data_IF_136244884596
#
_entry.id   IF_136244884596
#
_cell.length_a   1.000
_cell.length_b   1.000
_cell.length_c   1.000
_cell.angle_alpha   90.00
_cell.angle_beta   90.00
_cell.angle_gamma   90.00
#
_symmetry.space_group_name_H-M   'P 1'
#
loop_
_entity.id
_entity.type
_entity.pdbx_description
1 polymer ?
#
# COMPACT_ATOMS: atom_id res chain seq x y z
N UNK A 1 1.46 10.36 22.31
CA UNK A 1 1.32 9.31 21.00
C UNK A 1 2.44 10.15 20.13
N UNK A 2 3.48 9.47 19.82
CA UNK A 2 4.35 9.60 18.92
C UNK A 2 3.96 10.12 17.66
N UNK A 3 4.58 11.54 17.30
CA UNK A 3 3.69 12.43 15.82
C UNK A 3 4.43 11.37 14.82
N UNK A 4 4.15 10.29 13.73
CA UNK A 4 4.62 10.09 12.84
C UNK A 4 4.79 10.85 11.38
N UNK A 5 5.68 10.83 11.35
CA UNK A 5 6.30 11.39 9.95
C UNK A 5 6.17 10.48 9.09
N UNK A 6 5.22 11.30 7.62
CA UNK A 6 4.98 10.49 6.78
C UNK A 6 5.62 10.94 5.76
N UNK A 7 6.71 9.62 5.07
CA UNK A 7 7.27 10.37 3.59
C UNK A 7 6.28 11.58 2.78
N UNK A 8 5.36 11.46 2.80
CA UNK A 8 4.50 12.54 1.80
C UNK A 8 2.87 12.75 2.09
N UNK A 9 2.05 13.32 2.07
CA UNK A 9 0.50 13.54 2.47
C UNK A 9 0.86 14.78 1.58
N UNK A 10 -0.66 14.71 0.93
CA UNK A 10 -0.70 16.05 -0.05
C UNK A 10 -1.56 16.98 0.92
N UNK A 11 -1.38 18.52 0.96
CA UNK A 11 -2.13 19.54 1.58
C UNK A 11 -3.50 19.03 1.70
N UNK A 12 -4.43 19.20 3.04
CA UNK A 12 -5.25 19.05 3.06
C UNK A 12 -5.62 17.48 3.32
N UNK A 13 -5.19 16.70 3.31
CA UNK A 13 -4.90 15.30 3.39
C UNK A 13 -4.69 14.61 4.74
N UNK A 14 -5.15 13.70 5.08
CA UNK A 14 -5.17 12.82 6.13
C UNK A 14 -5.37 11.25 6.46
N UNK A 15 -3.96 10.53 6.95
CA UNK A 15 -4.68 9.33 6.65
C UNK A 15 -5.81 8.93 8.38
N UNK A 16 -6.31 8.21 8.26
CA UNK A 16 -7.27 7.65 9.00
C UNK A 16 -7.17 6.11 9.33
N UNK A 17 -7.57 5.61 10.31
CA UNK A 17 -7.36 4.40 11.02
C UNK A 17 -8.64 3.61 11.22
N UNK A 18 -8.39 2.14 10.95
CA UNK A 18 -9.23 1.63 11.51
C UNK A 18 -8.75 0.18 11.98
N UNK A 19 -9.49 -0.22 13.14
CA UNK A 19 -8.97 -1.93 13.24
C UNK A 19 -9.42 -2.89 12.76
N UNK A 20 -8.82 -4.12 12.71
CA UNK A 20 -8.58 -4.94 11.96
C UNK A 20 -9.70 -5.80 12.04
N UNK A 21 -10.72 -5.54 12.52
CA UNK A 21 -11.77 -6.57 12.39
C UNK A 21 -12.91 -5.68 11.89
N UNK A 22 -12.72 -4.36 11.40
CA UNK A 22 -13.32 -3.34 10.07
C UNK A 22 -13.87 -4.52 9.08
N UNK A 23 -14.69 -4.14 8.77
CA UNK A 23 -15.36 -5.08 7.34
C UNK A 23 -14.61 -5.27 5.87
N UNK A 24 -14.04 -3.75 5.65
CA UNK A 24 -13.44 -3.37 4.22
C UNK A 24 -12.06 -3.55 4.70
N UNK A 25 -11.51 -3.63 6.09
CA UNK A 25 -10.18 -3.56 6.13
C UNK A 25 -9.64 -5.67 6.26
N UNK A 26 -10.86 -6.24 6.55
CA UNK A 26 -10.83 -7.45 6.49
C UNK A 26 -10.95 -8.08 4.34
N UNK A 27 -11.54 -7.10 4.32
CA UNK A 27 -11.50 -7.53 2.55
C UNK A 27 -10.02 -7.09 2.23
N UNK A 28 -9.69 -5.96 2.37
CA UNK A 28 -8.13 -5.48 2.14
C UNK A 28 -7.33 -6.52 2.44
N UNK A 29 -7.18 -7.52 3.61
CA UNK A 29 -5.99 -7.87 3.50
C UNK A 29 -6.88 -9.68 3.40
N UNK A 30 -7.76 -10.17 3.05
CA UNK A 30 -8.36 -11.01 1.63
C UNK A 30 -7.39 -10.56 0.49
N UNK A 31 -8.03 -9.70 0.40
CA UNK A 31 -7.36 -9.43 -1.46
C UNK A 31 -5.62 -8.88 -1.36
N UNK A 32 -4.75 -8.98 -0.10
CA UNK A 32 -3.57 -8.79 0.01
C UNK A 32 -3.35 -10.35 -0.49
N UNK A 33 -3.70 -11.23 0.08
CA UNK A 33 -3.12 -12.65 0.47
C UNK A 33 -3.32 -13.66 -0.59
N UNK A 34 -4.85 -13.20 -1.54
CA UNK A 34 -5.13 -14.18 -2.53
C UNK A 34 -4.64 -13.38 -4.00
N UNK A 35 -4.13 -12.31 -3.67
CA UNK A 35 -3.97 -11.74 -4.97
C UNK A 35 -2.19 -10.79 -5.29
N UNK A 36 -2.03 -10.57 -4.24
CA UNK A 36 -0.41 -9.79 -3.95
C UNK A 36 0.87 -10.67 -4.90
N UNK A 37 1.26 -10.69 -5.91
CA UNK A 37 2.09 -11.32 -6.51
C UNK A 37 3.89 -10.47 -5.81
N UNK A 38 3.90 -9.48 -5.09
CA UNK A 38 5.30 -8.93 -4.45
C UNK A 38 4.85 -9.54 -2.94
N UNK A 39 6.02 -10.60 -2.63
CA UNK A 39 5.96 -11.63 -1.45
C UNK A 39 6.76 -10.77 -0.51
N UNK A 40 7.27 -9.57 -0.58
CA UNK A 40 8.92 -8.56 -0.10
C UNK A 40 7.52 -7.51 0.97
N UNK A 41 6.55 -7.06 0.09
CA UNK A 41 5.49 -5.66 0.39
C UNK A 41 4.25 -5.49 0.24
N UNK A 42 3.87 -6.99 0.18
CA UNK A 42 2.56 -7.72 -0.05
C UNK A 42 1.51 -6.46 0.67
N UNK A 43 0.51 -5.56 -0.46
CA UNK A 43 -0.27 -4.76 -0.13
C UNK A 43 -1.70 -5.30 -0.88
N UNK A 44 -2.66 -4.71 -0.44
CA UNK A 44 -4.14 -4.82 -0.70
C UNK A 44 -5.25 -3.71 -0.46
N UNK A 45 -6.07 -3.31 -1.59
CA UNK A 45 -6.85 -2.23 -1.33
C UNK A 45 -8.48 -2.64 -1.88
N UNK A 46 -9.29 -1.77 -1.44
CA UNK A 46 -10.52 -1.87 -1.75
C UNK A 46 -11.46 -0.41 -1.34
N UNK A 47 -11.64 0.01 -2.70
CA UNK A 47 -12.60 1.33 -2.52
C UNK A 47 -14.03 0.94 -2.03
N UNK A 48 -14.60 2.04 -1.33
CA UNK A 48 -16.00 1.66 -0.80
C UNK A 48 -16.77 2.91 -0.85
N UNK A 49 -17.84 2.55 -1.79
CA UNK A 49 -18.95 3.62 -1.56
C UNK A 49 -20.27 3.29 -0.90
N UNK A 50 -20.66 4.41 -0.21
CA UNK A 50 -22.10 4.08 0.75
C UNK A 50 -22.33 2.29 1.22
N UNK A 51 -20.83 2.20 2.05
CA UNK A 51 -20.70 0.73 2.48
C UNK A 51 -20.45 -0.19 1.56
N UNK A 52 -20.48 0.19 -0.06
CA UNK A 52 -20.41 -1.08 -0.87
C UNK A 52 -18.99 -1.38 -1.31
N UNK A 53 -18.07 -1.91 -1.48
CA UNK A 53 -17.07 -2.38 -2.26
C UNK A 53 -17.34 -2.08 -3.59
N UNK A 54 -16.67 -0.91 -4.34
CA UNK A 54 -16.77 -1.05 -5.78
C UNK A 54 -15.84 -1.57 -6.84
N UNK A 55 -14.51 -1.32 -5.58
CA UNK A 55 -13.34 -2.11 -6.37
C UNK A 55 -12.21 -2.53 -5.59
N UNK A 56 -11.45 -3.52 -5.81
CA UNK A 56 -10.27 -4.18 -5.04
C UNK A 56 -9.43 -4.61 -6.27
N UNK A 57 -7.99 -4.09 -5.32
CA UNK A 57 -6.89 -4.49 -6.37
C UNK A 57 -5.74 -4.72 -5.21
N UNK A 58 -5.00 -5.79 -5.29
CA UNK A 58 -3.46 -6.11 -4.84
C UNK A 58 -2.13 -5.43 -5.69
N UNK A 59 -0.58 -5.51 -4.89
CA UNK A 59 0.22 -5.01 -5.63
C UNK A 59 0.64 -6.20 -6.14
N UNK A 60 0.99 -5.90 -7.36
CA UNK A 60 2.09 -6.68 -8.75
C UNK A 60 3.75 -6.21 -8.70
N UNK A 61 4.14 -7.29 -8.59
CA UNK A 61 5.50 -7.01 -8.86
C UNK A 61 5.64 -7.03 -10.46
N UNK A 62 6.34 -6.40 -10.63
CA UNK A 62 6.86 -6.52 -12.44
C UNK A 62 7.75 -7.44 -12.99
N UNK A 63 8.36 -7.99 -12.51
CA UNK A 63 8.91 -9.68 -12.46
C UNK A 63 7.97 -10.31 -12.82
N UNK A 64 8.09 -11.32 -14.15
CA UNK A 64 6.97 -11.91 -14.37
C UNK A 64 7.25 -13.50 -14.57
N UNK A 65 9.19 -13.86 -14.34
CA UNK A 65 9.79 -14.81 -14.40
C UNK A 65 9.98 -15.39 -12.60
N UNK A 66 10.14 -16.45 -12.46
CA UNK A 66 9.17 -17.00 -11.43
C UNK A 66 10.67 -17.29 -10.51
N UNK A 67 12.05 -16.87 -11.47
CA UNK A 67 13.08 -16.69 -10.97
C UNK A 67 13.82 -15.86 -10.54
N UNK A 68 13.04 -14.73 -11.12
CA UNK A 68 13.51 -13.12 -10.49
C UNK A 68 13.09 -12.64 -9.56
N UNK A 69 11.93 -13.06 -9.26
CA UNK A 69 11.22 -13.00 -8.29
C UNK A 69 11.63 -13.25 -7.47
N UNK A 70 11.65 -15.17 -7.40
CA UNK A 70 12.41 -15.65 -6.34
C UNK A 70 13.73 -15.05 -5.60
N UNK A 71 14.83 -14.54 -6.79
CA UNK A 71 16.07 -14.16 -6.20
C UNK A 71 15.57 -12.43 -5.08
N UNK A 72 14.33 -11.52 -5.98
CA UNK A 72 14.14 -10.47 -5.24
C UNK A 72 13.44 -10.78 -4.13
N UNK A 73 12.64 -11.64 -3.99
CA UNK A 73 12.55 -11.91 -2.22
C UNK A 73 13.47 -12.70 -1.33
N UNK A 74 14.43 -12.71 -2.18
CA UNK A 74 15.53 -13.30 -1.18
C UNK A 74 16.84 -11.98 -1.02
N UNK A 75 15.98 -10.63 -1.29
CA UNK A 75 16.97 -9.40 -0.81
C UNK A 75 17.90 -8.92 -2.26
N UNK A 76 17.60 -9.71 -3.47
CA UNK A 76 18.44 -8.99 -4.38
C UNK A 76 17.46 -7.96 -5.42
N UNK A 77 17.87 -6.79 -4.76
CA UNK A 77 17.18 -5.22 -5.03
C UNK A 77 18.41 -3.90 -5.32
N UNK A 78 18.35 -4.29 -6.53
CA UNK A 78 19.13 -2.91 -6.53
C UNK A 78 19.03 -1.37 -5.89
N UNK A 79 17.56 -1.29 -5.79
CA UNK A 79 17.47 -0.37 -4.84
C UNK A 79 17.94 -0.16 -3.85
N UNK A 80 17.78 -1.41 -3.01
CA UNK A 80 18.18 -1.81 -1.79
C UNK A 80 19.86 -1.64 -1.28
N UNK A 81 20.68 -2.35 -2.81
CA UNK A 81 21.70 -2.05 -2.84
C UNK A 81 22.41 -0.87 -2.79
N UNK A 82 21.59 0.24 -3.83
CA UNK A 82 21.95 1.88 -3.63
C UNK A 82 21.46 2.76 -2.95
N UNK A 83 20.87 2.06 -1.41
CA UNK A 83 19.72 2.70 -0.60
C UNK A 83 19.05 4.45 -1.15
N UNK A 84 18.55 3.42 -1.87
CA UNK A 84 17.69 4.79 -2.50
C UNK A 84 16.34 4.86 -1.47
N UNK A 85 15.88 5.96 -1.41
CA UNK A 85 15.08 6.17 -0.35
C UNK A 85 13.15 5.45 -0.44
N UNK A 86 12.21 5.15 -0.01
CA UNK A 86 11.43 4.84 -0.68
C UNK A 86 10.55 5.52 -1.19
N UNK A 87 9.63 5.04 -2.14
CA UNK A 87 8.78 6.28 -2.68
C UNK A 87 9.09 6.52 -3.57
N UNK A 88 10.78 6.68 -4.03
CA UNK A 88 11.31 7.40 -5.43
C UNK A 88 12.37 6.01 -6.03
N UNK A 89 12.28 6.21 -7.24
CA UNK A 89 13.50 5.62 -8.28
C UNK A 89 12.75 3.88 -8.59
N UNK A 90 11.40 3.86 -8.66
CA UNK A 90 10.76 3.13 -8.89
C UNK A 90 11.37 1.81 -10.65
N UNK A 91 12.21 3.12 -11.55
CA UNK A 91 12.14 2.54 -12.86
C UNK A 91 14.32 1.90 -12.43
N UNK A 92 14.40 2.31 -11.41
CA UNK A 92 15.40 1.09 -10.90
C UNK A 92 15.61 -0.21 -10.66
N UNK A 93 14.25 -0.32 -10.76
CA UNK A 93 14.10 -1.72 -9.86
C UNK A 93 12.87 -2.95 -10.55
N UNK A 94 12.67 -3.33 -11.77
CA UNK A 94 11.25 -4.25 -12.12
C UNK A 94 10.60 -5.03 -11.16
N UNK A 95 11.69 -5.52 -10.40
CA UNK A 95 11.11 -6.38 -8.91
C UNK A 95 10.55 -5.66 -8.09
N UNK A 96 10.40 -4.23 -8.45
CA UNK A 96 9.56 -3.58 -7.47
C UNK A 96 8.46 -3.18 -7.93
N UNK A 97 7.06 -3.41 -7.36
CA UNK A 97 5.83 -2.45 -8.09
C UNK A 97 6.46 -1.36 -8.67
N UNK A 98 5.63 -1.00 -9.90
CA UNK A 98 5.31 0.44 -10.48
C UNK A 98 4.32 1.28 -9.38
N UNK A 99 4.16 2.48 -9.31
CA UNK A 99 3.05 2.91 -9.04
C UNK A 99 1.50 2.55 -9.39
N UNK A 100 1.55 2.70 -11.13
CA UNK A 100 0.13 1.73 -11.58
C UNK A 100 0.00 0.47 -10.70
N UNK A 101 1.03 -0.25 -10.85
CA UNK A 101 0.59 -2.08 -10.15
C UNK A 101 0.72 -2.25 -8.48
N UNK A 102 0.70 -0.45 -7.94
CA UNK A 102 0.20 -0.28 -6.25
C UNK A 102 -1.07 -0.85 -6.16
N UNK A 103 -1.73 -1.20 -4.80
CA UNK A 103 -2.94 -1.28 -4.55
C UNK A 103 -4.16 -0.55 -4.61
N UNK A 104 -3.58 0.62 -4.46
CA UNK A 104 -4.38 1.87 -4.29
C UNK A 104 -4.41 2.37 -5.58
N UNK A 105 -3.54 2.17 -6.63
CA UNK A 105 -4.50 2.33 -7.65
C UNK A 105 -4.52 1.20 -8.55
N UNK A 106 -4.79 0.52 -8.33
CA UNK A 106 -5.21 -0.80 -9.12
C UNK A 106 -6.71 -0.83 -8.46
N UNK A 107 -6.87 -0.47 -7.23
CA UNK A 107 -8.62 -0.83 -6.57
C UNK A 107 -9.53 0.76 -7.09
N UNK A 108 -8.85 1.76 -7.60
CA UNK A 108 -9.28 2.79 -8.19
C UNK A 108 -9.53 2.55 -9.60
N UNK A 109 -8.80 1.97 -10.13
CA UNK A 109 -8.79 1.79 -11.72
C UNK A 109 -9.64 0.55 -11.88
N UNK A 110 -10.11 -0.14 -11.11
CA UNK A 110 -11.16 -1.53 -10.66
C UNK A 110 -12.57 -0.87 -10.73
N UNK A 111 -12.20 0.00 -9.58
CA UNK A 111 -13.62 0.84 -9.57
C UNK A 111 -13.79 1.25 -10.63
N UNK A 112 -13.21 2.10 -10.85
CA UNK A 112 -13.39 3.01 -12.33
C UNK A 112 -14.22 2.06 -13.68
N UNK A 113 -13.07 0.99 -13.66
CA UNK A 113 -13.60 -0.06 -14.95
C UNK A 113 -15.13 -0.36 -14.80
N UNK A 114 -15.35 -0.38 -13.83
CA UNK A 114 -16.87 -1.17 -13.28
C UNK A 114 -18.03 -0.53 -12.82
N UNK A 115 -17.86 0.71 -12.74
CA UNK A 115 -18.95 1.30 -11.91
C UNK A 115 -18.91 2.70 -12.76
N UNK A 116 -17.76 3.24 -13.71
CA UNK A 116 -17.46 4.56 -14.17
C UNK A 116 -16.79 5.36 -12.99
N UNK A 117 -16.40 6.78 -13.38
CA UNK A 117 -15.59 7.92 -12.45
C UNK A 117 -16.81 7.93 -11.69
N UNK A 118 -17.26 8.76 -12.29
CA UNK A 118 -18.72 9.05 -10.82
C UNK A 118 -19.03 8.40 -10.09
N UNK A 119 -18.99 7.18 -10.05
CA UNK A 119 -19.64 6.39 -8.90
C UNK A 119 -18.41 6.57 -7.68
N UNK A 120 -17.27 6.98 -8.24
CA UNK A 120 -15.92 6.52 -7.78
C UNK A 120 -15.90 8.18 -6.43
N UNK A 121 -16.80 9.15 -7.14
CA UNK A 121 -16.51 10.46 -6.68
C UNK A 121 -17.25 10.28 -5.13
N UNK A 122 -16.32 10.82 -4.10
CA UNK A 122 -16.27 10.66 -2.59
C UNK A 122 -16.75 9.06 -2.49
N UNK A 123 -16.27 8.61 -2.70
CA UNK A 123 -16.10 7.28 -2.09
C UNK A 123 -14.55 6.92 -1.36
N UNK A 124 -14.34 6.13 -0.20
CA UNK A 124 -13.09 5.78 0.57
C UNK A 124 -12.54 4.60 0.37
N UNK A 125 -11.07 4.86 0.64
CA UNK A 125 -9.95 4.06 0.32
C UNK A 125 -9.38 3.43 1.59
N UNK A 126 -9.45 2.04 1.90
CA UNK A 126 -8.98 0.94 2.74
C UNK A 126 -7.66 0.06 2.19
N UNK A 127 -6.28 0.54 2.55
CA UNK A 127 -5.03 0.04 2.46
C UNK A 127 -5.03 -0.92 4.00
N UNK A 128 -4.46 -2.35 3.16
CA UNK A 128 -3.56 -3.01 4.24
C UNK A 128 -1.94 -3.30 3.44
N UNK A 129 -1.54 -3.42 4.53
CA UNK A 129 0.03 -3.83 4.19
C UNK A 129 1.11 -2.56 4.34
N UNK A 130 0.92 -1.59 4.30
CA UNK A 130 1.14 -0.26 4.19
C UNK A 130 0.79 0.56 5.68
N UNK A 131 1.77 1.65 5.67
CA UNK A 131 1.45 2.76 6.84
C UNK A 131 1.10 3.89 6.14
N UNK A 132 1.50 4.13 4.73
CA UNK A 132 1.49 5.28 3.96
C UNK A 132 1.37 5.22 2.49
N UNK A 133 0.85 6.38 2.02
CA UNK A 133 0.85 6.14 0.26
C UNK A 133 1.32 7.39 -0.51
N UNK A 134 2.30 6.19 -1.88
CA UNK A 134 3.32 7.09 -1.73
C UNK A 134 2.20 8.64 -3.20
N UNK A 135 3.20 9.19 -3.57
CA UNK A 135 2.58 11.02 -4.26
C UNK A 135 1.80 10.20 -5.34
N UNK A 136 2.58 9.12 -6.43
CA UNK A 136 1.41 9.22 -7.54
C UNK A 136 0.18 8.46 -7.06
N UNK A 137 0.21 7.39 -6.05
CA UNK A 137 -0.81 6.69 -5.79
C UNK A 137 -1.88 7.71 -4.85
N UNK A 138 -1.67 8.96 -3.88
CA UNK A 138 -2.36 9.81 -3.57
C UNK A 138 -2.97 10.72 -4.85
N UNK A 139 -1.85 11.14 -5.95
CA UNK A 139 -2.52 11.70 -7.41
C UNK A 139 -3.83 11.05 -7.89
N UNK A 140 -3.73 9.39 -8.64
CA UNK A 140 -4.62 8.78 -8.79
C UNK A 140 -5.60 8.81 -7.69
N UNK A 141 -5.67 8.50 -6.64
CA UNK A 141 -7.07 8.89 -5.42
C UNK A 141 -7.48 10.05 -5.59
N UNK A 142 -7.03 11.37 -5.78
CA UNK A 142 -7.36 12.47 -5.45
C UNK A 142 -8.25 13.20 -6.76
N UNK A 143 -7.79 12.52 -7.99
CA UNK A 143 -8.11 12.48 -9.49
C UNK A 143 -9.29 11.65 -9.74
N UNK A 144 -9.15 10.48 -8.91
CA UNK A 144 -10.83 9.59 -8.84
C UNK A 144 -11.61 10.34 -7.91
N UNK A 145 -11.40 11.53 -7.32
CA UNK A 145 -12.18 11.84 -6.18
C UNK A 145 -12.59 10.85 -4.96
N UNK A 146 -11.65 10.32 -5.03
CA UNK A 146 -11.57 9.92 -3.63
C UNK A 146 -11.37 10.73 -2.19
N UNK A 147 -12.12 10.43 -1.38
CA UNK A 147 -12.65 11.31 0.11
C UNK A 147 -11.25 11.10 1.11
N UNK A 148 -11.59 9.95 1.71
CA UNK A 148 -10.91 9.63 2.73
C UNK A 148 -9.63 7.81 2.28
N UNK A 149 -8.58 7.75 3.28
CA UNK A 149 -8.13 6.79 3.23
C UNK A 149 -7.75 6.12 4.27
N UNK A 150 -8.10 5.14 4.62
CA UNK A 150 -8.18 4.56 5.92
C UNK A 150 -7.01 3.26 5.88
N UNK A 151 -5.99 2.99 6.88
CA UNK A 151 -5.02 2.69 7.00
C UNK A 151 -5.44 1.33 8.20
N UNK A 152 -4.80 0.33 8.77
CA UNK A 152 -5.34 -0.54 9.46
C UNK A 152 -4.32 0.63 11.07
N UNK A 153 -4.97 0.25 12.19
CA UNK A 153 -4.49 0.87 13.15
C UNK A 153 -3.19 0.23 13.75
N UNK A 154 -1.95 1.09 14.36
CA UNK A 154 -1.11 0.38 14.16
C UNK A 154 0.16 -0.03 13.26
N UNK A 155 -0.69 0.18 11.94
CA UNK A 155 0.03 -0.13 10.51
C UNK A 155 1.76 0.97 10.34
N UNK A 156 2.25 1.55 11.01
CA UNK A 156 3.28 2.63 11.01
C UNK A 156 4.17 1.48 11.93
N UNK A 157 4.04 0.46 13.00
CA UNK A 157 4.68 -0.07 13.63
C UNK A 157 4.86 -1.59 13.14
N UNK A 158 3.84 -2.20 12.32
CA UNK A 158 3.45 -3.19 11.63
C UNK A 158 4.31 -3.27 10.71
N UNK A 159 4.32 -2.25 10.10
CA UNK A 159 4.84 -1.81 8.01
C UNK A 159 5.77 -1.23 7.99
N UNK A 160 6.41 -0.71 9.10
CA UNK A 160 7.45 0.39 8.72
C UNK A 160 8.57 -0.81 8.68
N UNK A 161 9.44 -0.67 8.34
CA UNK A 161 10.50 -1.70 7.82
C UNK A 161 12.03 -0.80 8.61
N UNK A 162 11.89 0.14 8.80
CA UNK A 162 13.15 1.44 9.18
C UNK A 162 12.70 1.48 10.79
N UNK A 163 11.95 1.65 11.12
CA UNK A 163 11.23 1.42 12.86
C UNK A 163 11.63 0.12 13.06
N UNK A 164 11.32 -1.39 12.17
CA UNK A 164 11.67 -2.66 12.72
C UNK A 164 13.07 -3.02 12.70
N UNK A 165 13.93 -2.62 11.82
CA UNK A 165 15.37 -2.67 11.60
C UNK A 165 16.03 -2.01 12.88
N UNK A 166 15.29 -0.73 13.56
CA UNK A 166 16.09 -0.22 14.93
C UNK A 166 15.63 -1.09 15.61
N UNK A 167 14.15 -1.80 16.15
CA UNK A 167 14.02 -2.10 17.30
C UNK A 167 14.92 -3.69 17.14
N UNK A 168 15.29 -4.44 16.08
CA UNK A 168 16.06 -5.60 16.27
C UNK A 168 17.57 -5.22 16.71
N UNK A 169 17.76 -4.29 16.29
CA UNK A 169 19.02 -4.12 16.11
C UNK A 169 19.16 -3.07 17.88
N UNK A 170 18.57 -2.85 18.67
CA UNK A 170 18.23 -2.55 20.20
C UNK A 170 18.11 -3.63 21.12
N UNK A 171 17.93 -4.84 20.53
CA UNK A 171 17.94 -6.20 21.11
C UNK A 171 16.38 -5.97 21.62
N UNK A 172 15.56 -7.33 21.65
CA UNK A 172 14.15 -7.20 22.39
C UNK A 172 14.53 -6.86 23.85
N UNK A 173 14.17 -5.66 24.83
CA UNK A 173 13.77 -5.77 26.24
C UNK A 173 13.85 -7.28 26.84
N UNK A 174 14.57 -7.80 27.77
CA UNK A 174 14.32 -8.66 27.97
C UNK A 174 13.67 -8.33 29.47
N UNK A 175 12.49 -8.89 28.77
CA UNK A 175 11.38 -9.65 29.91
C UNK A 175 12.00 -10.06 31.23
#
# INVERSE_FOLDING_TARGET
MNEIKYPYIPEGRNMLYVPANNPFMIEAILVRNTESTDKNHSTGAVVVKGGVIIGRAANHAGFKHPKFIALHARGWCIRRKLKVKSGTKYWLCPGCSTHVDHAESGAVRDAISKAGTEAVIGADLYLYGHWWCCKPCWDAMIEAGIRDVYLLEKSWELFNSELNHEIKKRGKPKN
#
